data_IF_508532447347
#
_entry.id   IF_508532447347
#
_cell.length_a   1.000
_cell.length_b   1.000
_cell.length_c   1.000
_cell.angle_alpha   90.00
_cell.angle_beta   90.00
_cell.angle_gamma   90.00
#
_symmetry.space_group_name_H-M   'P 1'
#
loop_
_entity.id
_entity.type
_entity.pdbx_description
1 polymer ?
#
# COMPACT_ATOMS: atom_id res chain seq x y z
N UNK A 1 -16.56 -45.73 18.87
CA UNK A 1 -17.42 -45.33 17.59
C UNK A 1 -18.37 -45.91 17.37
N UNK A 2 -19.37 -46.93 17.39
CA UNK A 2 -20.33 -47.79 16.72
C UNK A 2 -21.44 -46.68 17.62
N UNK A 3 -21.41 -46.13 19.21
CA UNK A 3 -22.65 -45.16 19.41
C UNK A 3 -22.44 -43.33 18.88
N UNK A 4 -21.22 -43.07 18.04
CA UNK A 4 -21.15 -41.67 17.31
C UNK A 4 -22.39 -41.93 16.19
N UNK A 5 -21.54 -43.29 15.28
CA UNK A 5 -22.52 -43.64 14.07
C UNK A 5 -24.12 -43.36 14.60
N UNK A 6 -24.47 -44.52 15.67
CA UNK A 6 -25.74 -44.30 15.65
C UNK A 6 -26.71 -42.91 16.20
N UNK A 7 -26.03 -42.04 16.89
CA UNK A 7 -26.26 -41.05 17.18
C UNK A 7 -26.39 -40.00 16.14
N UNK A 8 -25.28 -39.95 14.52
CA UNK A 8 -25.46 -39.15 13.53
C UNK A 8 -26.07 -40.08 13.01
N UNK A 9 -26.62 -41.46 12.81
CA UNK A 9 -27.91 -41.64 12.00
C UNK A 9 -29.18 -41.50 12.06
N UNK A 10 -29.02 -41.15 13.58
CA UNK A 10 -30.78 -41.04 14.03
C UNK A 10 -31.19 -39.07 13.67
N UNK A 11 -32.49 -39.07 13.41
CA UNK A 11 -33.42 -37.80 13.32
C UNK A 11 -32.72 -37.04 13.98
N UNK A 12 -32.31 -36.70 15.01
CA UNK A 12 -31.98 -35.88 16.40
C UNK A 12 -30.42 -35.34 15.83
N UNK A 13 -29.70 -36.37 15.81
CA UNK A 13 -28.56 -36.28 15.25
C UNK A 13 -28.37 -35.56 13.38
N UNK A 14 -28.91 -36.04 12.82
CA UNK A 14 -28.99 -35.10 11.34
C UNK A 14 -29.67 -33.72 11.93
N UNK A 15 -30.57 -33.65 12.39
CA UNK A 15 -31.01 -31.99 12.73
C UNK A 15 -29.93 -31.66 13.13
N UNK A 16 -28.90 -31.53 14.19
CA UNK A 16 -27.76 -30.79 14.67
C UNK A 16 -26.96 -30.89 13.69
N UNK A 17 -26.38 -32.16 12.76
CA UNK A 17 -25.54 -31.73 11.97
C UNK A 17 -25.87 -30.82 11.16
N UNK A 18 -27.34 -30.77 10.43
CA UNK A 18 -27.51 -29.82 9.65
C UNK A 18 -27.70 -28.10 10.30
N UNK A 19 -27.85 -27.98 11.51
CA UNK A 19 -27.81 -26.84 12.22
C UNK A 19 -26.29 -26.59 12.40
N UNK A 20 -25.42 -27.43 12.56
CA UNK A 20 -23.54 -26.90 13.24
C UNK A 20 -23.19 -26.60 11.28
N UNK A 21 -23.81 -27.20 9.98
CA UNK A 21 -23.02 -26.95 9.17
C UNK A 21 -24.01 -25.30 8.68
N UNK A 22 -25.18 -25.55 9.41
CA UNK A 22 -25.54 -23.81 9.19
C UNK A 22 -24.65 -22.92 9.63
N UNK A 23 -24.60 -22.84 10.69
CA UNK A 23 -24.00 -21.98 11.82
C UNK A 23 -22.46 -21.78 11.52
N UNK A 24 -21.60 -22.98 10.75
CA UNK A 24 -20.45 -22.46 10.45
C UNK A 24 -20.32 -22.06 8.82
N UNK A 25 -21.43 -22.40 7.78
CA UNK A 25 -21.47 -21.26 6.75
C UNK A 25 -22.04 -19.89 7.54
N UNK A 26 -22.66 -19.78 8.24
CA UNK A 26 -22.84 -18.40 8.69
C UNK A 26 -21.94 -17.71 9.08
N UNK A 27 -21.09 -18.08 10.05
CA UNK A 27 -20.01 -17.67 10.59
C UNK A 27 -18.74 -17.69 9.52
N UNK A 28 -18.55 -18.07 9.01
CA UNK A 28 -17.38 -17.73 7.83
C UNK A 28 -18.08 -16.81 6.75
N UNK A 29 -19.30 -16.86 6.33
CA UNK A 29 -19.87 -15.76 5.38
C UNK A 29 -19.49 -14.16 6.09
N UNK A 30 -20.73 -14.42 7.60
CA UNK A 30 -19.69 -12.81 8.44
C UNK A 30 -18.41 -12.46 8.61
N UNK A 31 -17.50 -13.11 8.69
CA UNK A 31 -16.01 -13.27 9.26
C UNK A 31 -15.79 -12.62 7.74
N UNK A 32 -16.17 -13.45 6.66
CA UNK A 32 -15.33 -13.06 5.21
C UNK A 32 -15.55 -11.73 4.48
N UNK A 33 -17.21 -11.08 4.45
CA UNK A 33 -18.18 -9.65 4.66
C UNK A 33 -17.00 -8.82 5.67
N UNK A 34 -16.68 -9.18 6.71
CA UNK A 34 -16.39 -8.19 7.69
C UNK A 34 -14.57 -7.88 7.31
N UNK A 35 -14.27 -8.86 7.17
CA UNK A 35 -12.79 -8.53 6.25
C UNK A 35 -12.73 -7.80 5.39
N UNK A 36 -13.40 -8.00 4.38
CA UNK A 36 -13.40 -7.62 3.14
C UNK A 36 -13.86 -5.85 3.17
N UNK A 37 -14.75 -5.77 3.74
CA UNK A 37 -15.31 -4.24 4.06
C UNK A 37 -14.06 -2.96 4.90
N UNK A 38 -12.99 -4.11 5.75
CA UNK A 38 -12.56 -3.69 6.49
C UNK A 38 -10.98 -3.32 5.86
N UNK A 39 -10.32 -3.99 4.94
CA UNK A 39 -9.29 -4.43 4.05
C UNK A 39 -9.98 -3.03 2.30
N UNK A 40 -11.15 -2.64 2.15
CA UNK A 40 -11.64 -1.69 1.90
C UNK A 40 -11.52 -0.18 2.30
N UNK A 41 -12.01 -0.03 3.57
CA UNK A 41 -11.74 1.24 3.71
C UNK A 41 -10.40 1.05 4.70
N UNK A 42 -9.60 0.64 4.82
CA UNK A 42 -7.75 0.78 4.82
C UNK A 42 -7.70 1.07 3.69
N UNK A 43 -7.70 0.42 2.81
CA UNK A 43 -7.09 1.09 1.21
C UNK A 43 -7.09 2.38 0.92
N UNK A 44 -8.79 3.13 1.29
CA UNK A 44 -8.97 4.36 0.81
C UNK A 44 -8.45 5.11 1.47
N UNK A 45 -8.21 4.65 3.33
CA UNK A 45 -7.61 5.80 4.39
C UNK A 45 -6.42 5.67 3.82
N UNK A 46 -5.58 4.92 3.27
CA UNK A 46 -4.27 4.69 2.86
C UNK A 46 -3.66 5.71 1.58
N UNK A 47 -4.71 5.66 0.64
CA UNK A 47 -5.01 6.23 -0.35
C UNK A 47 -5.41 7.58 -0.19
N UNK A 48 -5.97 8.18 0.84
CA UNK A 48 -6.02 9.78 1.13
C UNK A 48 -4.90 10.03 1.83
N UNK A 49 -3.90 9.03 2.99
CA UNK A 49 -2.96 9.53 4.13
C UNK A 49 -2.20 10.03 2.14
N UNK A 50 -1.97 8.97 1.23
CA UNK A 50 -0.59 9.07 0.55
C UNK A 50 -0.82 10.44 0.17
N UNK A 51 -2.10 10.69 -0.48
CA UNK A 51 -2.41 11.96 -1.33
C UNK A 51 -2.07 13.23 -0.27
N UNK A 52 -2.67 13.47 0.81
CA UNK A 52 -2.44 14.31 1.88
C UNK A 52 -0.83 14.86 1.85
N UNK A 53 0.11 13.51 1.83
CA UNK A 53 1.65 14.10 2.16
C UNK A 53 1.71 14.63 1.13
N UNK A 54 1.50 13.94 -0.70
CA UNK A 54 1.99 14.81 -1.28
C UNK A 54 2.01 16.24 -2.11
N UNK A 55 0.90 16.06 -1.40
CA UNK A 55 0.04 18.08 -1.87
C UNK A 55 0.54 18.98 -0.44
N UNK A 56 0.90 17.91 0.79
CA UNK A 56 1.43 18.97 1.50
C UNK A 56 3.06 19.36 1.22
N UNK A 57 3.73 18.04 0.46
CA UNK A 57 4.92 18.18 -0.09
C UNK A 57 5.03 19.03 -1.35
N UNK A 58 4.29 19.13 -2.26
CA UNK A 58 4.41 19.95 -3.23
C UNK A 58 3.89 21.37 -2.78
N UNK A 59 2.99 21.73 -1.98
CA UNK A 59 3.08 22.96 -1.53
C UNK A 59 3.94 23.57 -0.65
N UNK A 60 4.27 22.49 -0.39
CA UNK A 60 5.87 23.41 1.02
C UNK A 60 7.42 23.28 -0.74
N UNK A 61 7.36 22.56 -1.39
CA UNK A 61 8.08 23.08 -2.73
C UNK A 61 7.75 24.29 -3.76
N UNK A 62 6.76 24.59 -3.60
CA UNK A 62 5.61 25.60 -4.56
C UNK A 62 5.96 26.63 -3.71
N UNK A 63 6.08 27.02 -2.43
CA UNK A 63 6.11 27.78 -1.44
C UNK A 63 7.47 28.22 -1.02
N UNK A 64 8.33 27.40 -1.23
CA UNK A 64 9.87 28.01 -1.11
C UNK A 64 10.88 27.68 -2.22
N UNK A 65 10.60 28.47 -3.27
CA UNK A 65 11.69 28.32 -4.74
C UNK A 65 12.63 28.01 -4.69
N UNK A 66 13.29 29.09 -3.62
CA UNK A 66 15.06 29.10 -3.51
C UNK A 66 15.46 27.79 -3.12
N UNK A 67 14.74 26.97 -1.93
CA UNK A 67 14.89 25.79 -1.62
C UNK A 67 14.39 24.50 -2.24
N UNK A 68 13.95 24.33 -3.32
CA UNK A 68 13.05 23.70 -4.15
C UNK A 68 14.15 22.51 -4.33
N UNK A 69 15.51 22.99 -5.08
CA UNK A 69 16.55 21.78 -5.25
C UNK A 69 17.10 21.19 -4.48
N UNK A 70 16.90 21.87 -2.96
CA UNK A 70 17.70 21.68 -1.84
C UNK A 70 16.79 20.30 -1.55
N UNK A 71 15.13 20.97 -1.07
CA UNK A 71 14.34 20.09 -0.72
C UNK A 71 13.57 18.45 -1.55
N UNK A 72 14.22 18.96 -3.02
CA UNK A 72 13.92 17.94 -3.69
C UNK A 72 15.67 16.63 -3.74
N UNK A 73 16.71 17.46 -3.78
CA UNK A 73 17.50 16.42 -2.85
C UNK A 73 16.98 15.75 -2.16
N UNK A 74 17.32 16.32 -1.01
CA UNK A 74 16.79 15.31 0.21
C UNK A 74 15.51 14.33 0.30
N UNK A 75 14.64 14.85 0.05
CA UNK A 75 13.36 14.10 -0.10
C UNK A 75 12.44 14.68 1.14
N UNK A 76 11.00 14.60 0.96
CA UNK A 76 10.02 14.54 2.08
C UNK A 76 9.35 13.63 3.02
N UNK A 77 9.18 13.21 3.53
CA UNK A 77 8.67 11.97 4.20
C UNK A 77 8.21 10.85 3.52
N UNK A 78 8.00 10.03 2.97
CA UNK A 78 7.39 9.06 1.96
C UNK A 78 7.72 9.73 0.74
N UNK A 79 7.65 10.92 0.48
CA UNK A 79 8.19 11.58 -0.80
C UNK A 79 9.80 11.89 -1.26
N UNK A 80 10.07 10.91 -2.52
CA UNK A 80 11.51 11.05 -2.75
C UNK A 80 11.63 11.50 -4.20
N UNK A 81 12.61 11.94 -5.11
CA UNK A 81 12.82 12.04 -6.35
C UNK A 81 13.33 10.85 -6.53
N UNK A 82 12.19 9.78 -7.79
CA UNK A 82 12.70 9.10 -8.37
C UNK A 82 13.99 8.94 -9.05
N UNK A 83 14.68 7.57 -8.56
CA UNK A 83 16.10 7.49 -9.34
C UNK A 83 16.07 7.41 -10.89
N UNK A 84 17.53 7.61 -11.94
CA UNK A 84 17.12 7.67 -13.00
C UNK A 84 17.37 5.92 -13.40
N UNK A 85 16.42 5.77 -13.94
CA UNK A 85 16.26 4.21 -14.58
C UNK A 85 15.43 3.58 -13.91
N UNK A 86 14.44 4.03 -12.87
CA UNK A 86 13.88 3.06 -12.06
C UNK A 86 12.89 2.75 -12.73
N UNK A 87 12.18 1.56 -13.10
CA UNK A 87 11.14 0.93 -13.28
C UNK A 87 9.82 1.25 -13.63
N UNK A 88 8.66 1.95 -13.99
CA UNK A 88 7.31 2.19 -13.93
C UNK A 88 6.96 0.60 -14.32
N UNK A 89 5.55 0.64 -13.73
CA UNK A 89 4.63 -0.28 -14.23
C UNK A 89 3.51 0.20 -14.22
N UNK A 90 2.21 -0.80 -13.93
CA UNK A 90 1.20 -0.19 -14.42
C UNK A 90 0.88 1.49 -13.80
N UNK A 91 0.15 2.14 -14.80
CA UNK A 91 -0.37 3.39 -14.14
C UNK A 91 -1.64 3.09 -12.41
N UNK A 92 -1.56 3.83 -11.97
CA UNK A 92 -2.20 3.76 -10.70
C UNK A 92 -3.51 4.80 -10.81
N UNK A 93 -4.98 4.13 -11.45
CA UNK A 93 -5.90 4.63 -11.42
C UNK A 93 -6.65 5.37 -9.92
N UNK A 94 -6.52 4.40 -9.12
CA UNK A 94 -7.39 4.80 -7.68
C UNK A 94 -6.58 5.97 -7.23
N UNK A 95 -5.23 6.03 -7.13
CA UNK A 95 -4.66 7.02 -6.42
C UNK A 95 -4.75 8.72 -7.05
N UNK A 96 -4.71 8.40 -9.07
CA UNK A 96 -5.17 9.34 -9.80
C UNK A 96 -6.48 10.36 -9.44
N UNK A 97 -7.12 8.98 -9.28
CA UNK A 97 -8.60 9.83 -9.36
C UNK A 97 -8.80 10.09 -7.51
N UNK A 98 -8.24 9.88 -6.81
CA UNK A 98 -7.95 10.48 -5.07
C UNK A 98 -7.27 12.04 -5.58
N UNK A 99 -6.57 12.20 -6.36
CA UNK A 99 -5.75 12.95 -6.72
C UNK A 99 -6.10 14.07 -7.57
N UNK A 100 -7.28 13.83 -8.59
CA UNK A 100 -8.09 14.67 -9.59
C UNK A 100 -8.95 15.51 -8.45
N UNK A 101 -9.60 15.21 -7.52
CA UNK A 101 -10.18 15.87 -6.54
C UNK A 101 -9.71 16.69 -5.80
N UNK A 102 -8.81 16.49 -6.19
CA UNK A 102 -8.06 17.57 -4.82
C UNK A 102 -7.66 19.01 -5.40
N UNK A 103 -7.67 20.27 -5.11
CA UNK A 103 -7.24 21.21 -5.71
C UNK A 103 -5.93 21.44 -6.06
N UNK A 104 -5.33 22.36 -7.01
CA UNK A 104 -3.93 22.39 -6.71
C UNK A 104 -3.20 20.98 -7.69
N UNK A 105 -1.32 21.77 -7.56
CA UNK A 105 -0.90 21.10 -8.54
C UNK A 105 -0.61 19.67 -8.78
N UNK A 106 -1.67 18.83 -7.87
CA UNK A 106 -1.56 17.53 -7.93
C UNK A 106 -2.73 16.80 -8.54
N UNK A 107 -3.55 17.76 -8.68
CA UNK A 107 -4.80 17.13 -9.77
C UNK A 107 -4.75 16.61 -11.09
N UNK A 108 -3.69 17.04 -11.66
CA UNK A 108 -3.39 16.58 -13.00
C UNK A 108 -2.07 15.58 -13.04
N UNK A 109 -1.58 14.75 -11.89
CA UNK A 109 -0.89 14.27 -10.90
C UNK A 109 -0.80 12.86 -12.59
N UNK A 110 0.39 12.47 -12.39
CA UNK A 110 0.01 10.62 -13.53
C UNK A 110 0.59 10.00 -12.51
N UNK A 111 0.43 8.97 -11.78
CA UNK A 111 0.78 7.94 -10.81
C UNK A 111 1.62 6.72 -11.76
N UNK A 112 2.28 6.11 -11.30
CA UNK A 112 2.15 4.66 -11.70
C UNK A 112 3.31 3.91 -10.48
N UNK A 113 2.68 2.61 -10.74
CA UNK A 113 3.46 1.60 -9.90
C UNK A 113 5.17 1.77 -10.15
N UNK A 114 5.77 2.13 -9.05
CA UNK A 114 7.46 1.34 -9.31
C UNK A 114 7.63 0.41 -8.65
N UNK A 115 8.74 -0.46 -8.94
CA UNK A 115 9.46 -1.59 -8.22
C UNK A 115 9.86 -1.03 -6.65
N UNK A 116 9.89 -1.81 -5.55
CA UNK A 116 10.18 -1.72 -3.89
C UNK A 116 11.05 -1.38 -3.68
N UNK A 117 11.76 -1.45 -4.81
CA UNK A 117 13.23 -1.16 -4.61
C UNK A 117 13.91 -0.29 -5.27
N UNK A 118 13.33 0.89 -6.19
CA UNK A 118 12.81 2.05 -6.72
C UNK A 118 12.85 2.81 -5.62
N UNK A 119 11.91 2.57 -4.70
CA UNK A 119 11.87 3.38 -3.32
C UNK A 119 12.56 3.32 -2.26
N UNK A 120 13.44 2.47 -1.91
CA UNK A 120 14.13 2.07 -0.74
C UNK A 120 15.43 3.04 -1.24
N UNK A 121 16.27 3.82 -0.81
CA UNK A 121 17.78 4.25 -1.23
C UNK A 121 18.85 3.31 -1.31
N UNK A 122 19.39 3.26 -2.21
CA UNK A 122 20.65 2.53 -1.76
C UNK A 122 21.20 2.87 -1.10
N UNK A 123 21.85 1.77 -0.68
CA UNK A 123 22.96 1.84 0.49
C UNK A 123 24.61 2.45 0.23
N UNK A 124 25.04 2.68 -1.59
CA UNK A 124 25.70 3.66 -1.67
C UNK A 124 25.07 4.92 -1.49
N UNK A 125 24.10 5.34 -1.05
CA UNK A 125 23.85 6.82 -1.43
C UNK A 125 23.51 6.80 0.46
N UNK A 126 23.74 5.85 0.99
CA UNK A 126 23.75 6.43 2.48
C UNK A 126 24.88 6.23 2.69
N UNK A 127 26.63 6.10 2.26
CA UNK A 127 27.46 5.69 2.71
C UNK A 127 28.45 7.35 2.23
N UNK A 128 28.86 7.42 3.36
CA UNK A 128 30.04 8.77 2.88
C UNK A 128 30.57 7.95 1.64
N UNK A 129 31.07 9.73 0.59
CA UNK A 129 32.13 9.01 -0.45
C UNK A 129 33.07 8.65 -0.71
N UNK A 130 33.72 7.78 -1.27
CA UNK A 130 34.70 6.72 -0.65
C UNK A 130 35.89 8.08 -1.12
N UNK A 131 36.86 7.95 -0.25
CA UNK A 131 38.10 8.85 -0.38
C UNK A 131 38.34 9.28 -1.45
N UNK A 132 38.90 10.22 -2.36
CA UNK A 132 39.18 10.14 -3.45
C UNK A 132 40.86 9.75 -3.43
N UNK A 133 40.95 8.39 -3.76
CA UNK A 133 42.42 7.84 -4.43
C UNK A 133 41.97 5.87 -4.77
N UNK A 134 40.53 5.62 -3.69
CA UNK A 134 40.42 4.28 -4.03
C UNK A 134 39.97 3.85 -5.29
N UNK A 135 40.87 4.01 -6.43
CA UNK A 135 40.63 3.15 -7.59
C UNK A 135 41.01 1.81 -6.96
N UNK A 136 39.56 1.12 -7.78
CA UNK A 136 39.82 -0.70 -7.49
C UNK A 136 40.83 -1.23 -8.77
N UNK A 137 42.08 -1.90 -8.57
CA UNK A 137 42.28 -2.41 -9.49
C UNK A 137 41.60 -3.30 -10.29
N UNK A 138 41.94 -3.54 -11.68
CA UNK A 138 41.36 -4.50 -12.18
C UNK A 138 41.01 -5.85 -12.06
#
# INVERSE_FOLDING_TARGET
MKRLRHFLSSMVGRLFVILLLGMAVAAIGATMLATSKRQQEFERQNLNRIADRLQGYVNLLDGNPELRDRLLAIGGPSVRALQPGARLGRADTALMEVLEDRPGPVSRAHVHFASFRSCIPKLQDLLPPPPPGHRRPP
#
